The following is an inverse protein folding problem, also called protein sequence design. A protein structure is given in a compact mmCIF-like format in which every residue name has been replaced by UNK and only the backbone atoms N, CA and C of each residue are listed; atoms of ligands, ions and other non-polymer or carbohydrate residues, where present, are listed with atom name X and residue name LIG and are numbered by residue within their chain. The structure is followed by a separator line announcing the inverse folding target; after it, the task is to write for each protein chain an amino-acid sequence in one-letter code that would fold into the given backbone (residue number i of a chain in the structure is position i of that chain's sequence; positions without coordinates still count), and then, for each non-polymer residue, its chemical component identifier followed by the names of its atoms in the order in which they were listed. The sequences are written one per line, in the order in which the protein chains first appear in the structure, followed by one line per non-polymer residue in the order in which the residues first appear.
data_IF_614276339366
#
_entry.id   IF_614276339366
#
_cell.length_a   1.000
_cell.length_b   1.000
_cell.length_c   1.000
_cell.angle_alpha   90.00
_cell.angle_beta   90.00
_cell.angle_gamma   90.00
#
_symmetry.space_group_name_H-M   'P 1'
#
loop_
_entity.id
_entity.type
_entity.pdbx_description
1 polymer ?
#
# COMPACT_ATOMS: atom_id res chain seq x y z
N UNK A 1 6.46 22.03 -28.50
CA UNK A 1 5.41 21.16 -28.55
C UNK A 1 5.36 21.17 -30.12
N UNK A 2 6.52 20.26 -30.71
CA UNK A 2 6.47 19.57 -31.55
C UNK A 2 7.38 18.31 -31.83
N UNK A 3 6.92 17.03 -31.09
CA UNK A 3 7.89 16.32 -31.13
C UNK A 3 7.02 14.50 -31.10
N UNK A 4 6.19 14.69 -31.73
CA UNK A 4 4.80 13.96 -31.66
C UNK A 4 4.08 13.00 -32.99
N UNK A 5 5.46 12.68 -34.11
CA UNK A 5 4.89 12.02 -35.22
C UNK A 5 5.76 11.15 -35.12
N UNK A 6 6.68 10.90 -34.27
CA UNK A 6 7.18 9.36 -34.76
C UNK A 6 6.58 8.78 -34.66
N UNK A 7 5.17 8.10 -34.37
CA UNK A 7 4.24 7.00 -34.56
C UNK A 7 3.78 6.63 -35.29
N UNK A 8 3.35 7.42 -36.43
CA UNK A 8 2.36 7.35 -37.60
C UNK A 8 3.25 6.38 -38.86
N UNK A 9 3.55 5.36 -38.25
CA UNK A 9 4.04 4.64 -39.24
C UNK A 9 2.40 3.35 -39.92
N UNK A 10 2.20 3.85 -40.90
CA UNK A 10 0.56 3.33 -41.51
C UNK A 10 0.95 1.37 -41.62
N UNK A 11 0.59 0.94 -40.70
CA UNK A 11 0.58 -0.38 -40.72
C UNK A 11 0.27 -1.43 -41.89
N UNK A 12 1.08 -1.98 -42.66
CA UNK A 12 0.98 -2.27 -44.12
C UNK A 12 0.25 -3.58 -44.28
N UNK A 13 -0.88 -4.21 -43.33
CA UNK A 13 -1.54 -5.03 -43.26
C UNK A 13 -1.14 -6.38 -44.35
N UNK A 14 -0.77 -5.68 -45.27
CA UNK A 14 0.09 -7.21 -46.26
C UNK A 14 1.33 -7.54 -45.75
N UNK A 15 2.02 -7.40 -44.91
CA UNK A 15 3.40 -8.24 -44.27
C UNK A 15 3.57 -8.37 -42.64
N UNK A 16 1.88 -9.37 -42.56
CA UNK A 16 1.77 -9.80 -41.13
C UNK A 16 2.52 -10.96 -40.83
N UNK A 17 3.06 -11.29 -39.93
CA UNK A 17 3.73 -12.52 -39.39
C UNK A 17 2.58 -13.54 -38.84
N UNK A 18 3.18 -14.53 -38.95
CA UNK A 18 2.45 -15.92 -38.54
C UNK A 18 1.50 -15.79 -37.74
N UNK A 19 2.20 -15.36 -36.18
CA UNK A 19 1.43 -15.13 -34.89
C UNK A 19 -0.14 -14.08 -35.22
N UNK A 20 0.87 -13.08 -36.00
CA UNK A 20 -0.72 -11.85 -36.26
C UNK A 20 -1.69 -12.47 -36.77
N UNK A 21 -1.77 -13.13 -37.41
CA UNK A 21 -2.20 -13.98 -38.83
C UNK A 21 -3.15 -14.58 -38.33
N UNK A 22 -2.86 -15.32 -36.95
CA UNK A 22 -3.58 -16.77 -36.07
C UNK A 22 -4.52 -15.62 -35.09
N UNK A 23 -4.16 -14.85 -34.88
CA UNK A 23 -4.71 -13.37 -33.82
C UNK A 23 -5.99 -13.26 -34.40
N UNK A 24 -5.50 -12.62 -36.07
CA UNK A 24 -6.48 -12.10 -36.57
C UNK A 24 -7.64 -13.02 -37.15
N UNK A 25 -7.43 -14.20 -37.48
CA UNK A 25 -8.65 -15.20 -37.53
C UNK A 25 -9.08 -16.04 -36.36
N UNK A 26 -8.78 -15.66 -35.21
CA UNK A 26 -9.23 -16.31 -33.79
C UNK A 26 -10.26 -15.03 -33.68
N UNK A 27 -9.84 -13.72 -34.28
CA UNK A 27 -10.66 -11.90 -33.89
C UNK A 27 -11.67 -12.04 -34.95
N UNK A 28 -11.68 -13.13 -36.25
CA UNK A 28 -12.92 -13.18 -37.11
C UNK A 28 -12.68 -12.08 -38.34
N UNK A 29 -11.19 -11.09 -37.99
CA UNK A 29 -10.81 -10.53 -39.28
C UNK A 29 -10.11 -10.50 -40.32
N UNK A 30 -9.64 -11.73 -40.33
CA UNK A 30 -9.35 -12.21 -41.56
C UNK A 30 -10.62 -12.70 -42.77
N UNK A 31 -10.18 -12.82 -43.73
CA UNK A 31 -11.08 -12.47 -45.16
C UNK A 31 -11.63 -14.55 -45.44
N UNK A 32 -10.96 -15.13 -44.54
CA UNK A 32 -11.62 -16.89 -44.16
C UNK A 32 -12.96 -16.99 -43.36
N UNK A 33 -13.42 -15.98 -42.59
CA UNK A 33 -14.36 -16.10 -41.97
C UNK A 33 -15.37 -16.16 -42.33
N UNK A 34 -15.73 -15.32 -43.36
CA UNK A 34 -17.47 -15.36 -44.42
C UNK A 34 -17.03 -16.90 -44.89
N UNK A 35 -16.41 -17.63 -45.41
CA UNK A 35 -16.15 -18.72 -46.28
C UNK A 35 -16.82 -20.16 -44.96
N UNK A 36 -15.69 -19.77 -44.21
CA UNK A 36 -16.16 -20.78 -42.51
C UNK A 36 -17.30 -20.75 -42.03
N UNK A 37 -18.05 -19.74 -41.88
CA UNK A 37 -19.21 -18.85 -41.63
C UNK A 37 -20.21 -19.50 -42.21
N UNK A 38 -20.56 -19.50 -43.52
CA UNK A 38 -21.36 -19.87 -44.67
C UNK A 38 -20.85 -21.64 -44.58
N UNK A 39 -19.88 -21.85 -44.33
CA UNK A 39 -19.99 -23.89 -44.25
C UNK A 39 -20.14 -24.09 -42.96
N UNK A 40 -20.63 -23.18 -41.52
CA UNK A 40 -21.01 -24.09 -40.71
C UNK A 40 -22.16 -23.18 -40.78
N UNK A 41 -22.74 -22.62 -41.16
CA UNK A 41 -24.51 -22.07 -41.57
C UNK A 41 -25.13 -23.31 -42.16
N UNK A 42 -24.29 -23.96 -43.35
CA UNK A 42 -24.65 -25.02 -44.00
C UNK A 42 -24.95 -26.18 -43.61
N UNK A 43 -24.24 -26.92 -42.67
CA UNK A 43 -24.38 -27.68 -41.19
C UNK A 43 -25.14 -28.01 -40.56
N UNK A 44 -25.95 -26.68 -39.90
CA UNK A 44 -26.94 -26.05 -38.73
C UNK A 44 -28.32 -26.49 -39.50
N UNK A 45 -28.40 -26.75 -40.79
CA UNK A 45 -29.94 -26.96 -41.27
C UNK A 45 -30.16 -27.94 -41.41
N UNK A 46 -29.67 -29.35 -40.83
CA UNK A 46 -30.10 -30.61 -40.25
C UNK A 46 -30.26 -30.72 -38.75
N UNK A 47 -29.55 -29.72 -38.07
CA UNK A 47 -30.31 -29.92 -36.48
C UNK A 47 -30.88 -29.24 -36.01
N UNK A 48 -31.94 -28.54 -37.34
CA UNK A 48 -32.60 -27.29 -36.68
C UNK A 48 -33.78 -27.76 -35.32
N UNK A 49 -34.91 -29.39 -36.12
CA UNK A 49 -35.31 -30.29 -35.77
C UNK A 49 -35.18 -30.61 -34.62
N UNK A 50 -34.15 -31.01 -33.85
CA UNK A 50 -33.93 -31.87 -32.49
C UNK A 50 -33.34 -30.40 -31.27
N UNK A 51 -33.46 -29.41 -32.37
CA UNK A 51 -32.95 -28.49 -30.95
C UNK A 51 -33.95 -27.68 -29.96
N UNK A 52 -35.23 -27.89 -30.94
CA UNK A 52 -36.64 -27.71 -30.33
C UNK A 52 -36.83 -28.46 -29.17
N UNK A 53 -36.27 -29.95 -29.24
CA UNK A 53 -36.30 -30.52 -27.66
C UNK A 53 -35.06 -30.72 -26.92
N UNK A 54 -34.14 -30.05 -26.74
CA UNK A 54 -33.06 -29.32 -26.21
C UNK A 54 -33.12 -27.95 -25.64
N UNK A 55 -34.22 -27.94 -24.48
CA UNK A 55 -33.77 -26.59 -23.78
C UNK A 55 -32.72 -26.16 -22.91
N UNK A 56 -32.08 -25.16 -22.82
CA UNK A 56 -30.74 -24.73 -22.46
C UNK A 56 -30.80 -25.06 -20.98
N UNK A 57 -31.53 -25.69 -20.41
CA UNK A 57 -31.59 -26.26 -18.74
C UNK A 57 -30.96 -27.42 -18.89
N UNK A 58 -30.62 -28.54 -19.81
CA UNK A 58 -29.82 -29.76 -19.91
C UNK A 58 -28.59 -30.08 -19.50
N UNK A 59 -28.02 -28.36 -20.18
CA UNK A 59 -26.57 -28.40 -20.14
C UNK A 59 -25.72 -26.78 -19.07
N UNK A 60 -27.14 -26.31 -18.62
CA UNK A 60 -26.70 -25.35 -17.65
C UNK A 60 -26.65 -26.35 -16.23
N UNK A 61 -25.81 -26.22 -15.54
CA UNK A 61 -25.27 -26.86 -14.06
C UNK A 61 -25.68 -25.40 -13.54
N UNK A 62 -26.97 -26.08 -13.00
CA UNK A 62 -27.78 -24.75 -12.06
C UNK A 62 -26.49 -24.38 -10.95
N UNK A 63 -26.10 -23.28 -11.07
CA UNK A 63 -24.94 -22.65 -9.80
C UNK A 63 -26.15 -22.98 -9.00
N UNK A 64 -25.44 -23.51 -7.61
CA UNK A 64 -26.26 -23.63 -6.53
C UNK A 64 -26.82 -21.95 -6.32
N UNK A 65 -27.81 -21.82 -5.63
CA UNK A 65 -28.17 -20.47 -5.91
C UNK A 65 -27.78 -20.60 -4.02
N UNK A 66 -26.72 -19.31 -4.58
CA UNK A 66 -26.15 -18.50 -3.36
C UNK A 66 -27.58 -17.92 -1.99
N UNK A 67 -27.27 -18.53 -1.06
CA UNK A 67 -28.67 -18.22 0.11
C UNK A 67 -28.47 -16.54 -0.02
N UNK A 68 -29.55 -16.23 -0.26
CA UNK A 68 -30.43 -14.81 -0.17
C UNK A 68 -30.35 -13.62 0.38
N UNK A 69 -29.75 -14.21 1.67
CA UNK A 69 -29.06 -14.07 2.90
C UNK A 69 -27.80 -13.78 3.12
N UNK A 70 -27.41 -12.53 2.80
CA UNK A 70 -26.15 -11.93 2.58
C UNK A 70 -25.46 -11.91 4.02
N UNK A 71 -26.68 -12.26 5.09
CA UNK A 71 -25.80 -12.17 6.37
C UNK A 71 -25.03 -13.67 6.78
N UNK A 72 -25.37 -14.52 6.17
CA UNK A 72 -25.06 -16.25 5.87
C UNK A 72 -23.31 -15.58 5.34
N UNK A 73 -22.66 -14.73 4.62
CA UNK A 73 -21.69 -14.46 3.62
C UNK A 73 -20.46 -13.89 4.71
N UNK A 74 -21.28 -13.51 6.19
CA UNK A 74 -20.16 -12.36 6.75
C UNK A 74 -19.73 -13.90 7.50
N UNK A 75 -18.34 -14.08 7.53
CA UNK A 75 -17.44 -14.77 8.45
C UNK A 75 -17.33 -14.27 9.49
N UNK A 76 -18.42 -13.80 10.65
CA UNK A 76 -18.50 -13.21 11.77
C UNK A 76 -17.43 -14.26 12.98
N UNK A 77 -16.38 -12.99 13.43
CA UNK A 77 -15.64 -13.67 14.33
C UNK A 77 -15.77 -12.69 15.50
N UNK A 78 -15.43 -13.27 16.69
CA UNK A 78 -15.86 -12.49 17.91
C UNK A 78 -14.16 -12.17 18.22
N UNK A 79 -13.41 -11.10 18.63
CA UNK A 79 -12.08 -10.69 18.97
C UNK A 79 -11.87 -9.52 19.83
N UNK A 80 -11.15 -9.64 20.99
CA UNK A 80 -10.85 -8.52 21.92
C UNK A 80 -9.54 -7.93 21.13
N UNK A 81 -9.65 -6.55 21.00
CA UNK A 81 -8.30 -5.75 20.82
C UNK A 81 -8.00 -4.92 22.21
N UNK A 82 -6.55 -5.21 22.10
CA UNK A 82 -5.86 -4.17 23.43
C UNK A 82 -5.41 -3.00 22.41
N UNK A 83 -6.05 -1.72 22.61
CA UNK A 83 -5.67 -0.60 21.53
C UNK A 83 -5.24 0.45 22.90
N UNK A 84 -4.53 1.24 22.98
CA UNK A 84 -3.85 2.68 23.71
C UNK A 84 -4.11 1.91 25.34
N UNK A 85 -3.90 0.68 25.68
CA UNK A 85 -4.29 0.58 27.43
C UNK A 85 -5.29 0.16 27.48
N UNK A 86 -6.28 -0.17 26.36
CA UNK A 86 -7.68 -0.59 26.57
C UNK A 86 -8.66 -1.88 25.90
N UNK A 87 -8.95 -2.66 26.82
CA UNK A 87 -9.39 -3.96 25.98
C UNK A 87 -11.01 -3.38 25.61
N UNK A 88 -11.17 -3.76 24.28
CA UNK A 88 -12.64 -3.59 23.22
C UNK A 88 -12.77 -5.12 22.90
N UNK A 89 -13.55 -5.74 23.59
CA UNK A 89 -14.73 -6.69 22.38
C UNK A 89 -15.12 -6.11 21.48
N UNK A 90 -14.98 -7.09 20.25
CA UNK A 90 -15.70 -6.43 18.75
C UNK A 90 -15.93 -7.55 18.22
N UNK A 91 -17.12 -7.54 17.07
CA UNK A 91 -17.83 -9.00 16.64
C UNK A 91 -17.43 -8.21 15.12
N UNK A 92 -17.29 -9.19 14.56
CA UNK A 92 -16.53 -8.11 13.14
C UNK A 92 -16.46 -9.84 11.81
N UNK A 93 -16.38 -9.01 10.76
CA UNK A 93 -16.02 -9.86 9.67
C UNK A 93 -14.66 -10.41 9.82
N UNK A 94 -14.40 -11.82 9.10
CA UNK A 94 -12.92 -12.13 9.41
C UNK A 94 -12.26 -11.41 8.47
N UNK A 95 -12.31 -10.82 7.28
CA UNK A 95 -11.79 -10.39 6.59
C UNK A 95 -11.47 -8.96 6.78
N UNK A 96 -12.05 -8.20 7.81
CA UNK A 96 -12.09 -6.67 8.50
C UNK A 96 -10.18 -6.51 8.65
N UNK A 97 -9.97 -5.64 7.87
CA UNK A 97 -8.06 -5.06 8.18
C UNK A 97 -8.39 -4.60 9.91
N UNK A 98 -6.85 -4.46 10.89
CA UNK A 98 -6.73 -3.96 12.02
C UNK A 98 -7.11 -2.32 11.68
N UNK A 99 -6.46 -1.78 10.01
CA UNK A 99 -6.80 -0.67 9.81
C UNK A 99 -8.64 0.24 9.82
N UNK A 100 -9.50 -0.73 9.27
CA UNK A 100 -10.79 -0.71 9.58
C UNK A 100 -11.73 -0.75 10.93
N UNK A 101 -11.02 -1.90 11.45
CA UNK A 101 -11.21 -2.03 12.81
C UNK A 101 -11.21 -0.86 13.99
N UNK A 102 -10.36 -0.08 13.66
CA UNK A 102 -9.42 0.85 14.71
C UNK A 102 -10.50 1.77 14.00
N UNK A 103 -10.82 2.44 12.70
CA UNK A 103 -10.90 3.40 12.83
C UNK A 103 -12.56 3.42 12.33
N UNK A 104 -13.49 2.28 11.67
CA UNK A 104 -14.78 2.39 11.59
C UNK A 104 -15.43 1.59 12.47
N UNK A 105 -14.74 0.75 13.57
CA UNK A 105 -15.52 0.14 14.50
C UNK A 105 -15.30 0.70 16.09
N UNK A 106 -14.40 1.05 15.98
CA UNK A 106 -13.37 1.76 17.10
C UNK A 106 -13.53 3.33 17.27
N UNK A 107 -13.78 4.05 16.13
CA UNK A 107 -13.78 5.85 16.28
C UNK A 107 -12.66 6.31 16.24
N UNK A 108 -11.35 5.49 16.15
CA UNK A 108 -9.75 5.95 16.30
C UNK A 108 -9.60 5.78 14.82
N UNK A 109 -9.77 7.40 14.55
CA UNK A 109 -9.44 8.28 12.88
C UNK A 109 -8.11 8.34 12.90
N UNK A 110 -7.00 8.51 14.14
CA UNK A 110 -5.83 9.00 13.74
C UNK A 110 -5.33 8.41 12.60
N UNK A 111 -4.91 6.77 12.83
CA UNK A 111 -4.63 5.83 11.34
C UNK A 111 -5.22 5.81 10.76
N UNK A 112 -4.69 6.18 9.49
CA UNK A 112 -5.16 6.71 7.93
C UNK A 112 -5.10 5.66 7.01
N UNK A 113 -6.08 5.72 6.40
CA UNK A 113 -5.88 4.75 5.26
C UNK A 113 -5.61 5.81 4.01
N UNK A 114 -4.38 5.27 3.37
CA UNK A 114 -3.94 6.23 2.21
C UNK A 114 -4.27 5.35 0.54
N UNK A 115 -3.75 3.97 1.11
CA UNK A 115 -3.78 3.58 -0.26
C UNK A 115 -4.51 1.83 -0.18
N UNK A 116 -4.63 1.33 1.23
CA UNK A 116 -4.96 0.16 1.61
C UNK A 116 -4.05 -0.92 0.79
N UNK A 117 -3.47 -1.29 0.14
CA UNK A 117 -2.31 -2.24 -0.26
C UNK A 117 -0.91 -2.02 -0.04
N UNK A 118 -0.75 -1.11 1.27
CA UNK A 118 0.43 -2.06 1.88
C UNK A 118 1.90 -0.49 1.39
N UNK A 119 1.05 0.60 0.66
CA UNK A 119 1.94 1.18 -0.57
C UNK A 119 3.12 2.11 0.11
N UNK A 120 2.06 3.24 1.18
CA UNK A 120 2.40 4.47 1.57
C UNK A 120 2.80 4.37 3.06
N UNK A 121 2.34 3.30 4.16
CA UNK A 121 2.90 3.78 5.30
C UNK A 121 2.05 3.96 6.33
N UNK A 122 1.05 5.18 6.07
CA UNK A 122 -0.29 5.41 6.66
C UNK A 122 -0.96 5.48 7.63
N UNK A 123 -0.96 4.19 7.65
CA UNK A 123 -1.82 3.04 8.28
C UNK A 123 -1.15 2.20 9.65
N UNK A 124 0.55 3.03 9.47
CA UNK A 124 1.43 2.50 10.69
C UNK A 124 0.71 2.20 12.10
N UNK A 125 0.25 1.64 12.67
CA UNK A 125 0.48 1.11 14.53
C UNK A 125 1.41 0.26 14.60
N UNK A 126 1.57 0.17 15.53
CA UNK A 126 2.96 -0.41 16.74
C UNK A 126 2.17 -1.47 17.53
N UNK A 127 2.21 -2.70 16.92
CA UNK A 127 1.63 -3.83 17.25
C UNK A 127 3.02 -4.71 17.87
N UNK A 128 2.70 -4.82 19.60
CA UNK A 128 3.68 -5.41 20.47
C UNK A 128 5.33 -5.18 20.37
N UNK A 129 5.42 -3.65 20.49
CA UNK A 129 6.60 -2.93 19.66
C UNK A 129 7.16 -2.94 18.12
N UNK A 130 6.10 -3.81 17.65
CA UNK A 130 6.65 -3.41 15.95
C UNK A 130 5.94 -2.53 15.32
N UNK A 131 6.32 -1.88 14.15
CA UNK A 131 5.64 -1.25 13.35
C UNK A 131 5.11 -2.25 12.56
N UNK A 132 3.35 -2.06 12.57
CA UNK A 132 3.25 -2.57 11.39
C UNK A 132 2.12 -1.40 10.49
N UNK A 133 2.10 -2.37 9.00
CA UNK A 133 0.63 -1.61 8.40
C UNK A 133 -0.15 -2.24 8.60
N UNK A 134 -1.40 -1.52 9.49
CA UNK A 134 -2.40 -2.29 10.12
C UNK A 134 -3.53 -2.50 8.54
N UNK A 135 -3.52 -2.19 7.33
CA UNK A 135 -4.18 -2.09 6.23
C UNK A 135 -3.79 -3.80 5.65
N UNK A 136 -2.95 -4.01 6.40
CA UNK A 136 -2.18 -5.58 5.63
C UNK A 136 -2.61 -6.74 6.73
N UNK A 137 -2.71 -6.24 7.60
CA UNK A 137 -3.12 -7.02 9.17
C UNK A 137 -4.67 -7.18 9.15
N UNK A 138 -5.08 -8.70 9.52
CA UNK A 138 -5.80 -8.80 9.94
C UNK A 138 -6.50 -8.47 11.26
N UNK A 139 -7.92 -8.31 12.11
CA UNK A 139 -7.90 -7.80 12.59
C UNK A 139 -7.77 -9.06 13.83
N UNK A 140 -8.61 -10.03 13.35
CA UNK A 140 -8.75 -11.43 13.75
C UNK A 140 -7.43 -12.04 14.91
N UNK A 141 -6.16 -11.31 14.13
CA UNK A 141 -5.01 -11.98 14.04
C UNK A 141 -4.36 -11.13 15.34
N UNK A 142 -5.01 -10.14 15.75
CA UNK A 142 -4.45 -9.50 16.89
C UNK A 142 -5.23 -9.41 18.08
N UNK A 143 -5.83 -10.64 18.50
CA UNK A 143 -6.08 -11.12 19.77
C UNK A 143 -5.08 -10.97 20.90
N UNK A 144 -5.08 -10.56 22.01
CA UNK A 144 -4.29 -10.81 22.99
C UNK A 144 -2.91 -9.59 22.73
N UNK A 145 -2.89 -9.53 21.08
CA UNK A 145 -1.51 -7.80 21.34
C UNK A 145 -1.75 -6.67 21.78
N UNK A 146 -0.82 -6.16 22.17
CA UNK A 146 -0.95 -4.66 22.21
C UNK A 146 -0.82 -4.09 21.29
N UNK A 147 -2.10 -2.98 20.98
CA UNK A 147 -1.87 -1.79 19.53
C UNK A 147 -1.84 -1.03 20.43
N UNK A 148 -0.90 0.05 20.22
CA UNK A 148 -0.71 2.00 20.54
C UNK A 148 -0.94 2.33 18.84
N UNK A 149 -2.10 3.21 18.43
CA UNK A 149 -2.52 4.39 17.89
C UNK A 149 -1.84 5.58 17.88
N UNK A 150 -1.53 6.49 17.16
CA UNK A 150 -1.38 7.88 17.44
C UNK A 150 -2.00 8.25 18.28
N UNK A 151 -3.50 8.67 19.04
CA UNK A 151 -3.90 8.14 19.86
C UNK A 151 -3.67 8.00 21.56
N UNK A 152 -2.92 6.91 21.58
CA UNK A 152 -1.91 6.26 22.23
C UNK A 152 -0.83 7.19 22.68
N UNK A 153 -0.26 7.70 22.02
CA UNK A 153 1.22 8.33 22.28
C UNK A 153 1.06 9.44 23.14
N UNK A 154 0.31 9.86 23.34
CA UNK A 154 0.10 11.13 24.37
C UNK A 154 -0.20 10.89 26.02
N UNK A 155 0.50 11.11 26.63
CA UNK A 155 0.50 10.85 28.16
C UNK A 155 -0.22 12.10 28.96
N UNK A 156 -1.16 11.85 29.78
CA UNK A 156 -2.10 12.84 30.44
C UNK A 156 -2.06 14.36 29.64
N UNK A 157 -2.20 14.26 28.94
CA UNK A 157 -2.32 15.26 27.85
C UNK A 157 -0.98 16.03 27.52
N UNK A 158 0.10 15.63 27.80
CA UNK A 158 1.49 15.70 27.15
C UNK A 158 1.56 15.56 25.80
N UNK A 159 2.04 16.36 24.89
CA UNK A 159 2.71 15.51 23.39
C UNK A 159 3.65 14.45 23.75
N UNK A 160 4.10 13.26 23.30
CA UNK A 160 5.24 12.71 23.06
C UNK A 160 6.28 13.10 22.03
N UNK A 161 7.51 13.16 22.83
CA UNK A 161 8.87 13.81 22.36
C UNK A 161 8.74 14.16 20.66
N UNK A 162 8.49 12.91 20.12
CA UNK A 162 7.93 12.95 18.47
C UNK A 162 7.16 14.03 18.04
N UNK A 163 6.06 13.62 18.92
CA UNK A 163 5.11 14.40 18.56
C UNK A 163 5.45 16.36 18.23
N UNK A 164 6.13 16.38 19.40
CA UNK A 164 6.66 18.02 19.79
C UNK A 164 7.68 18.16 18.82
N UNK A 165 8.54 17.21 18.32
CA UNK A 165 9.49 17.81 16.98
C UNK A 165 9.20 17.76 16.18
N UNK A 166 7.77 16.94 15.83
CA UNK A 166 7.04 17.23 14.27
C UNK A 166 6.68 18.82 14.36
N UNK A 167 6.23 19.16 15.31
CA UNK A 167 5.41 20.40 15.54
C UNK A 167 6.84 21.49 15.45
N UNK A 168 7.51 21.66 15.77
CA UNK A 168 8.73 22.46 15.86
C UNK A 168 9.21 22.20 14.85
N UNK A 169 9.73 20.89 13.97
CA UNK A 169 10.44 21.42 12.71
C UNK A 169 9.69 21.34 11.62
N UNK A 170 8.44 21.56 11.56
CA UNK A 170 7.41 21.78 10.83
C UNK A 170 7.08 20.21 9.92
N UNK A 171 7.50 19.12 10.02
CA UNK A 171 7.43 17.78 10.36
C UNK A 171 6.07 17.42 9.21
N UNK A 172 5.37 18.08 9.08
CA UNK A 172 4.01 17.93 8.27
C UNK A 172 3.33 19.16 7.37
N UNK A 173 2.56 18.83 6.59
CA UNK A 173 1.46 20.07 6.45
C UNK A 173 0.18 19.66 6.12
N UNK A 174 -0.16 18.69 5.66
CA UNK A 174 -1.79 18.15 5.25
C UNK A 174 -2.51 17.46 6.39
N UNK A 175 -0.95 16.69 7.06
CA UNK A 175 -1.55 15.80 8.73
C UNK A 175 -1.60 14.94 7.79
N UNK A 176 -1.68 14.68 6.72
CA UNK A 176 -2.36 13.20 6.36
C UNK A 176 -1.77 11.78 6.94
N UNK A 177 -0.44 11.83 6.24
CA UNK A 177 0.84 10.72 6.58
C UNK A 177 1.22 10.81 8.13
N UNK A 178 1.18 11.96 8.69
CA UNK A 178 1.89 12.27 10.12
C UNK A 178 1.69 11.09 11.19
N UNK A 179 0.46 10.37 11.37
CA UNK A 179 -0.17 9.30 12.06
C UNK A 179 1.23 8.26 12.11
N UNK A 180 1.23 7.64 10.55
CA UNK A 180 1.66 6.95 10.25
C UNK A 180 3.25 6.87 10.36
N UNK A 181 3.90 8.70 10.31
CA UNK A 181 5.42 8.56 10.27
C UNK A 181 5.56 8.81 11.61
N UNK A 182 4.69 9.17 12.50
CA UNK A 182 5.14 9.56 13.97
C UNK A 182 5.33 7.47 14.59
N UNK A 183 4.07 7.24 14.09
CA UNK A 183 4.45 5.69 14.57
C UNK A 183 5.43 5.00 14.38
N UNK A 184 5.90 4.69 12.96
CA UNK A 184 7.32 4.68 12.36
C UNK A 184 8.27 4.81 13.00
N UNK A 185 8.45 6.26 13.46
CA UNK A 185 9.69 6.84 13.96
C UNK A 185 10.12 6.78 15.47
N UNK A 186 8.79 5.77 16.36
CA UNK A 186 9.13 5.58 17.77
C UNK A 186 9.58 4.45 17.46
N UNK A 187 9.05 3.10 16.59
CA UNK A 187 9.14 1.73 16.64
C UNK A 187 10.64 2.01 16.20
N UNK A 188 11.14 2.59 14.77
CA UNK A 188 12.47 2.54 14.70
C UNK A 188 13.90 3.17 15.11
N UNK A 189 13.35 3.77 16.77
CA UNK A 189 13.92 4.29 17.52
C UNK A 189 14.47 3.21 18.25
N UNK A 190 13.82 2.33 18.17
CA UNK A 190 13.23 0.73 19.00
C UNK A 190 14.29 -0.17 18.50
N UNK A 191 13.64 -0.49 17.42
CA UNK A 191 14.56 -1.14 16.09
C UNK A 191 16.34 -0.78 16.03
N UNK A 192 16.59 0.48 16.36
CA UNK A 192 18.21 1.06 16.45
C UNK A 192 19.06 1.01 17.40
N UNK A 193 17.83 0.74 18.43
CA UNK A 193 18.49 0.47 19.88
C UNK A 193 18.47 -1.16 20.06
N UNK A 194 17.60 -1.76 19.46
CA UNK A 194 18.22 -3.39 19.58
C UNK A 194 19.46 -3.71 18.29
N UNK A 195 19.78 -2.79 17.64
CA UNK A 195 20.88 -3.38 16.60
C UNK A 195 20.07 -3.84 15.55
N UNK A 196 19.01 -3.80 15.49
CA UNK A 196 18.26 -4.10 13.66
C UNK A 196 18.95 -3.20 12.55
N UNK A 197 19.35 -4.66 11.39
CA UNK A 197 20.50 -3.50 10.43
C UNK A 197 19.17 -2.73 9.16
N UNK A 198 19.96 -1.87 9.02
CA UNK A 198 18.86 -1.80 7.59
C UNK A 198 19.55 -2.12 5.98
N UNK A 199 19.02 -1.78 4.85
CA UNK A 199 19.64 -1.39 3.77
C UNK A 199 21.16 -0.84 3.64
N UNK A 200 21.20 0.04 4.34
CA UNK A 200 22.48 1.20 4.21
C UNK A 200 23.10 0.84 5.14
N UNK A 201 23.39 0.12 6.37
CA UNK A 201 23.99 -0.45 7.18
C UNK A 201 25.32 -1.05 6.62
N UNK A 202 26.43 -0.53 6.83
CA UNK A 202 27.83 -0.81 6.26
C UNK A 202 28.55 -2.49 7.24
N UNK A 203 28.38 -2.63 8.20
CA UNK A 203 28.55 -3.04 8.61
C UNK A 203 28.01 -3.81 9.56
N UNK A 204 27.22 -5.15 9.43
CA UNK A 204 26.30 -6.19 9.75
C UNK A 204 27.17 -6.69 10.55
N UNK A 205 28.35 -7.11 11.02
CA UNK A 205 29.21 -8.24 11.89
C UNK A 205 29.55 -7.39 13.14
N UNK A 206 29.64 -6.27 13.15
CA UNK A 206 30.38 -5.44 14.90
C UNK A 206 29.02 -5.14 15.60
N UNK A 207 27.86 -5.15 14.79
CA UNK A 207 26.74 -4.51 15.11
C UNK A 207 25.69 -5.59 16.16
N UNK A 208 25.97 -5.21 17.78
CA UNK A 208 25.56 -5.92 18.82
C UNK A 208 24.37 -4.83 19.42
N UNK A 209 23.76 -3.70 19.72
CA UNK A 209 23.08 -3.06 19.69
C UNK A 209 23.32 -1.40 19.95
N UNK A 210 22.48 -0.42 20.05
CA UNK A 210 22.96 0.73 19.99
C UNK A 210 23.32 1.58 18.87
N UNK A 211 22.50 1.15 17.78
CA UNK A 211 23.11 1.59 16.11
C UNK A 211 23.03 3.46 16.58
N UNK A 212 23.87 4.00 16.13
CA UNK A 212 23.86 5.50 16.30
C UNK A 212 23.31 5.39 14.54
N UNK A 213 22.43 6.63 14.26
CA UNK A 213 21.60 6.55 13.09
C UNK A 213 22.05 7.46 11.94
N UNK A 214 22.89 7.60 10.90
CA UNK A 214 23.22 8.80 10.29
C UNK A 214 21.77 9.22 9.64
N UNK A 215 21.77 10.30 8.94
CA UNK A 215 20.82 10.73 8.40
C UNK A 215 20.11 9.89 6.91
N UNK A 216 21.25 9.19 6.49
CA UNK A 216 20.89 7.83 5.54
C UNK A 216 20.17 7.06 5.88
N UNK A 217 20.57 6.20 7.46
CA UNK A 217 20.28 5.42 8.03
C UNK A 217 18.63 5.74 8.15
N UNK A 218 18.26 7.15 8.85
CA UNK A 218 16.71 7.32 8.57
C UNK A 218 16.27 7.22 7.94
N UNK A 219 16.58 8.00 6.55
CA UNK A 219 15.72 7.92 5.40
C UNK A 219 15.20 6.89 5.04
N UNK A 220 16.37 5.98 4.95
CA UNK A 220 16.43 4.76 4.61
C UNK A 220 15.14 3.80 5.12
N UNK A 221 15.38 3.84 6.57
CA UNK A 221 14.00 3.32 7.44
C UNK A 221 12.85 3.73 7.47
N UNK A 222 13.15 5.31 7.47
CA UNK A 222 11.26 5.63 7.11
C UNK A 222 10.60 5.75 6.16
N UNK A 223 11.55 5.19 4.63
CA UNK A 223 11.06 5.37 3.21
C UNK A 223 10.08 4.39 2.89
N UNK A 224 9.41 3.63 4.09
CA UNK A 224 8.14 2.88 3.98
C UNK A 224 7.25 3.69 4.54
N UNK A 225 7.26 5.02 4.52
CA UNK A 225 6.27 5.99 5.12
C UNK A 225 6.07 7.45 4.19
N UNK A 226 5.20 7.31 2.82
CA UNK A 226 5.43 8.16 2.15
C UNK A 226 4.49 9.53 2.13
N UNK A 227 5.04 10.75 2.22
CA UNK A 227 4.99 12.10 2.47
C UNK A 227 4.84 12.82 0.98
N UNK A 228 3.52 12.78 0.33
CA UNK A 228 3.00 13.74 -1.01
C UNK A 228 3.16 15.17 -0.69
N UNK A 229 3.11 15.83 0.43
CA UNK A 229 3.45 17.21 0.80
C UNK A 229 5.40 17.70 0.54
N UNK A 230 6.17 16.37 0.74
CA UNK A 230 7.54 16.56 0.08
C UNK A 230 7.86 17.35 1.85
N UNK A 231 7.42 16.74 3.29
CA UNK A 231 8.14 17.17 4.32
C UNK A 231 8.82 16.53 4.48
N UNK A 232 9.85 15.72 4.04
CA UNK A 232 10.98 14.29 4.19
C UNK A 232 12.08 15.32 4.88
N UNK A 233 12.41 16.57 4.83
CA UNK A 233 13.56 17.23 5.50
C UNK A 233 13.30 17.52 6.79
N UNK A 234 12.10 18.02 6.69
CA UNK A 234 11.81 18.34 8.48
C UNK A 234 11.70 17.27 9.13
N UNK A 235 10.75 16.05 8.42
CA UNK A 235 10.42 15.01 9.39
C UNK A 235 11.63 14.09 9.92
N UNK A 236 13.03 14.17 8.89
CA UNK A 236 14.22 13.61 9.31
C UNK A 236 14.86 14.65 10.57
N UNK A 237 14.61 16.08 10.26
CA UNK A 237 15.03 16.72 11.34
C UNK A 237 14.38 16.60 12.75
N UNK A 238 13.06 16.22 12.75
CA UNK A 238 12.01 16.22 13.94
C UNK A 238 13.10 14.77 14.41
N UNK A 239 13.23 13.69 13.68
CA UNK A 239 13.38 11.92 13.55
C UNK A 239 14.99 12.37 14.75
N UNK A 240 15.94 13.18 14.39
CA UNK A 240 17.45 13.86 14.49
C UNK A 240 17.12 14.18 15.76
N UNK A 241 16.35 15.16 16.36
CA UNK A 241 15.98 16.25 17.96
C UNK A 241 15.94 15.00 18.81
N UNK A 242 14.79 13.65 18.62
CA UNK A 242 14.50 12.94 19.42
C UNK A 242 15.59 11.80 19.66
N UNK A 243 16.47 11.40 18.40
CA UNK A 243 17.25 10.25 18.59
C UNK A 243 17.97 10.96 19.21
N UNK A 244 18.93 11.82 18.81
CA UNK A 244 20.47 12.80 19.20
C UNK A 244 20.66 13.76 19.62
N UNK A 245 19.06 14.73 20.11
CA UNK A 245 19.00 15.55 20.59
C UNK A 245 19.57 16.57 19.90
N UNK A 246 20.16 16.43 18.91
CA UNK A 246 20.32 17.44 17.16
C UNK A 246 19.21 18.49 17.04
N UNK A 247 19.31 19.33 17.36
CA UNK A 247 18.29 20.39 16.93
C UNK A 247 18.37 21.74 16.09
N UNK A 248 19.24 21.39 15.02
CA UNK A 248 19.47 22.07 14.29
C UNK A 248 19.24 21.98 12.82
N UNK A 249 18.14 23.26 12.79
CA UNK A 249 17.32 23.63 11.78
C UNK A 249 18.26 23.30 10.39
N UNK A 250 18.28 22.96 9.21
CA UNK A 250 18.52 23.21 7.89
C UNK A 250 18.57 24.21 7.50
N UNK A 251 19.74 25.21 7.07
CA UNK A 251 19.86 26.34 6.33
C UNK A 251 19.83 26.17 4.74
N UNK A 252 19.05 26.47 4.67
CA UNK A 252 18.43 26.58 2.46
C UNK A 252 19.37 27.88 2.25
N UNK A 253 20.54 27.42 1.34
CA UNK A 253 21.10 28.43 0.69
C UNK A 253 21.09 27.94 -1.12
N UNK A 254 20.72 29.17 -1.65
CA UNK A 254 20.87 28.85 -3.39
C UNK A 254 21.78 28.22 -3.56
N UNK A 255 21.78 26.82 -4.54
CA UNK A 255 23.33 26.06 -4.79
C UNK A 255 24.00 27.60 -6.18
N UNK A 256 25.29 27.43 -5.67
CA UNK A 256 26.23 28.11 -6.15
C UNK A 256 26.38 27.56 -7.93
N UNK A 257 26.90 28.43 -8.20
CA UNK A 257 26.95 28.88 -10.32
C UNK A 257 28.33 27.08 -9.86
N UNK A 258 28.95 27.08 -9.16
CA UNK A 258 30.00 26.52 -9.00
C UNK A 258 29.33 24.95 -8.52
N UNK A 259 28.44 24.37 -7.66
CA UNK A 259 27.91 23.42 -7.61
C UNK A 259 26.77 23.26 -8.72
N UNK A 260 26.38 24.17 -8.96
CA UNK A 260 25.65 23.80 -10.32
C UNK A 260 26.32 22.78 -11.56
N UNK A 261 27.46 23.49 -11.83
CA UNK A 261 28.59 23.18 -12.77
C UNK A 261 28.65 21.89 -12.41
N UNK A 262 29.10 21.42 -11.17
CA UNK A 262 29.79 20.32 -10.90
C UNK A 262 28.60 18.98 -11.00
N UNK A 263 27.34 19.29 -10.29
CA UNK A 263 26.35 18.65 -10.71
C UNK A 263 25.88 18.44 -11.93
N UNK A 264 26.05 19.43 -12.60
CA UNK A 264 26.04 18.63 -14.22
C UNK A 264 26.37 17.56 -15.21
N UNK A 265 27.94 17.34 -14.20
CA UNK A 265 28.91 17.22 -14.73
C UNK A 265 29.35 15.79 -14.25
N UNK A 266 28.55 15.15 -13.22
CA UNK A 266 28.43 14.20 -11.82
C UNK A 266 27.04 13.09 -12.90
#
# INVERSE_FOLDING_TARGET
MKEDDKFKEEVNLDKLSDDENIILDAMGLNGSSRRKFLKQVSTASLGIYASSFFTSELFASTMKDLPENTTALLNEIKVNLRVNEMVKPLTLDSRTSLLDALRERLGLTGTKKGCDHGQCGACTVIIDGKRNLSCLTLAATCEGKEITTVEGLAKNSEMHPMQQAFLKHDGFQCGYCTPGQICSAIALLEEAKNGEASYVTEDLKTIKSGLTLSEEEIRERMSGNICRCGAYNNIVQAFKEVHSGDNEMPTWEFATQEQMNKAKNA
#
